data_IF_053611403638
#
_entry.id   IF_053611403638
#
_cell.length_a   1.000
_cell.length_b   1.000
_cell.length_c   1.000
_cell.angle_alpha   90.00
_cell.angle_beta   90.00
_cell.angle_gamma   90.00
#
_symmetry.space_group_name_H-M   'P 1'
#
loop_
_entity.id
_entity.type
_entity.pdbx_description
1 polymer ?
#
# COMPACT_ATOMS: atom_id res chain seq x y z
N UNK A 1 9.60 14.34 2.78
CA UNK A 1 11.30 13.87 3.14
C UNK A 1 11.56 13.06 4.20
N UNK A 2 12.25 11.61 3.43
CA UNK A 2 11.98 10.26 3.94
C UNK A 2 13.22 10.27 4.91
N UNK A 3 13.78 11.71 5.26
CA UNK A 3 14.81 11.20 6.03
C UNK A 3 14.93 11.15 7.46
N UNK A 4 13.67 11.26 8.13
CA UNK A 4 13.41 10.73 9.75
C UNK A 4 13.24 9.80 9.52
N UNK A 5 13.11 8.88 8.31
CA UNK A 5 11.99 7.48 8.66
C UNK A 5 13.56 6.15 8.95
N UNK A 6 14.55 6.80 8.58
CA UNK A 6 15.45 5.72 9.31
C UNK A 6 15.41 5.70 11.01
N UNK A 7 15.81 6.99 11.61
CA UNK A 7 15.69 7.03 12.68
C UNK A 7 14.42 6.98 13.93
N UNK A 8 13.07 6.72 12.84
CA UNK A 8 11.77 6.75 13.37
C UNK A 8 11.99 4.94 13.39
N UNK A 9 12.15 4.10 12.06
CA UNK A 9 11.87 3.12 11.90
C UNK A 9 13.06 2.21 13.17
N UNK A 10 13.89 2.42 13.31
CA UNK A 10 15.75 2.23 14.05
C UNK A 10 15.11 1.36 15.17
N UNK A 11 14.16 1.57 15.66
CA UNK A 11 13.56 0.76 17.26
C UNK A 11 12.73 -0.32 16.45
N UNK A 12 11.95 -0.40 15.37
CA UNK A 12 11.19 -1.49 14.78
C UNK A 12 11.86 -2.41 13.89
N UNK A 13 13.01 -2.59 13.92
CA UNK A 13 14.27 -3.66 13.27
C UNK A 13 13.68 -4.60 13.89
N UNK A 14 13.60 -5.92 12.74
CA UNK A 14 13.63 -7.31 13.08
C UNK A 14 14.01 -8.08 11.99
N UNK A 15 14.57 -8.96 12.68
CA UNK A 15 15.47 -9.96 11.54
C UNK A 15 14.76 -11.08 10.46
N UNK A 16 13.35 -10.91 10.67
CA UNK A 16 12.78 -11.51 9.95
C UNK A 16 11.47 -11.28 9.26
N UNK A 17 10.73 -11.09 8.36
CA UNK A 17 9.66 -10.67 8.07
C UNK A 17 8.38 -11.17 9.16
N UNK A 18 8.12 -10.19 9.25
CA UNK A 18 6.81 -10.28 10.83
C UNK A 18 5.31 -10.91 10.45
N UNK A 19 5.04 -11.88 10.95
CA UNK A 19 3.96 -12.79 10.91
C UNK A 19 2.70 -12.12 10.52
N UNK A 20 2.59 -10.86 10.98
CA UNK A 20 0.98 -10.07 10.24
C UNK A 20 1.79 -9.42 8.43
N UNK A 21 2.00 -9.46 8.29
CA UNK A 21 2.81 -8.83 7.04
C UNK A 21 2.98 -10.08 6.23
N UNK A 22 2.09 -9.62 5.50
CA UNK A 22 1.90 -10.58 3.80
C UNK A 22 2.76 -9.41 2.32
N UNK A 23 3.54 -10.16 1.84
CA UNK A 23 4.10 -9.76 0.64
C UNK A 23 4.53 -10.79 -0.28
N UNK A 24 4.60 -10.62 -1.75
CA UNK A 24 5.42 -11.32 -2.69
C UNK A 24 6.80 -11.05 -2.94
N UNK A 25 7.31 -9.76 -2.40
CA UNK A 25 8.61 -9.49 -2.12
C UNK A 25 9.66 -9.36 -0.58
N UNK A 26 10.61 -9.55 -1.24
CA UNK A 26 11.72 -9.68 -0.38
C UNK A 26 12.33 -8.33 -0.01
N UNK A 27 12.60 -7.92 1.47
CA UNK A 27 12.92 -6.74 1.77
C UNK A 27 14.42 -7.25 2.72
N UNK A 28 15.58 -6.47 2.52
CA UNK A 28 16.98 -6.26 3.55
C UNK A 28 16.73 -6.44 4.55
N UNK A 29 15.85 -5.51 4.64
CA UNK A 29 15.39 -5.57 6.28
C UNK A 29 14.08 -4.75 6.62
N UNK A 30 13.82 -5.83 7.96
CA UNK A 30 12.00 -6.30 8.12
C UNK A 30 11.84 -5.04 9.27
N UNK A 31 10.73 -4.54 9.38
CA UNK A 31 9.83 -3.99 10.65
C UNK A 31 8.51 -4.05 10.98
N UNK A 32 8.49 -3.97 12.88
CA UNK A 32 6.90 -4.20 12.73
C UNK A 32 6.81 -3.43 12.36
N UNK A 33 4.53 -3.66 12.25
CA UNK A 33 4.09 -2.74 11.39
C UNK A 33 3.80 -1.73 12.42
N UNK A 34 4.17 -0.58 12.81
CA UNK A 34 4.03 0.32 13.68
C UNK A 34 3.33 1.67 13.14
N UNK A 35 4.39 2.16 12.25
CA UNK A 35 4.14 3.52 11.25
C UNK A 35 3.06 3.28 10.52
N UNK A 36 2.47 3.93 10.22
CA UNK A 36 1.10 4.25 9.10
C UNK A 36 1.64 5.81 8.41
N UNK A 37 2.04 5.48 7.44
CA UNK A 37 2.52 6.39 6.22
C UNK A 37 1.32 7.13 5.40
N UNK A 38 0.94 8.24 4.86
CA UNK A 38 0.43 9.16 3.66
C UNK A 38 1.03 8.76 2.68
N UNK A 39 0.70 8.30 1.59
CA UNK A 39 0.67 7.66 0.71
C UNK A 39 -0.05 8.37 -1.01
N UNK A 40 -0.09 8.77 -1.52
CA UNK A 40 -0.51 9.52 -2.89
C UNK A 40 0.12 8.85 -3.93
N UNK A 41 -1.07 8.48 -5.06
CA UNK A 41 -0.47 7.60 -6.61
C UNK A 41 -1.88 7.97 -7.62
N UNK A 42 -0.96 7.64 -8.98
CA UNK A 42 -2.00 8.36 -9.68
C UNK A 42 -3.29 7.54 -9.97
N UNK A 43 -3.03 5.88 -10.05
CA UNK A 43 -4.21 5.06 -9.13
C UNK A 43 -4.15 4.05 -9.09
N UNK A 44 -5.11 3.21 -8.96
CA UNK A 44 -4.78 1.83 -8.56
C UNK A 44 -4.66 0.90 -9.69
N UNK A 45 -3.73 -0.32 -9.53
CA UNK A 45 -3.45 -1.20 -10.30
C UNK A 45 -3.52 -2.65 -10.07
N UNK A 46 -3.63 -3.95 -11.09
CA UNK A 46 -3.37 -4.77 -10.75
C UNK A 46 -1.92 -5.68 -10.51
N UNK A 47 -1.13 -6.03 -9.74
CA UNK A 47 -0.24 -6.34 -9.65
C UNK A 47 0.08 -8.00 -9.32
N UNK A 48 1.23 -8.81 -9.97
CA UNK A 48 1.75 -10.22 -9.91
C UNK A 48 2.40 -10.47 -8.59
N UNK A 49 2.83 -8.95 -7.77
CA UNK A 49 3.74 -8.98 -6.63
C UNK A 49 3.18 -8.88 -5.39
N UNK A 50 1.79 -7.68 -5.51
CA UNK A 50 1.78 -7.29 -4.39
C UNK A 50 0.48 -8.09 -3.79
N UNK A 51 0.02 -8.42 -2.44
CA UNK A 51 -0.69 -8.97 -1.87
C UNK A 51 -1.82 -8.41 -1.26
N UNK A 52 -2.20 -7.03 -1.48
CA UNK A 52 -2.89 -6.19 -1.18
C UNK A 52 -4.71 -6.80 -1.71
N UNK A 53 -5.30 -7.74 -1.25
CA UNK A 53 -6.34 -8.17 -2.24
C UNK A 53 -6.15 -9.01 -3.05
N UNK A 54 -5.25 -10.17 -3.11
CA UNK A 54 -4.76 -10.91 -3.76
C UNK A 54 -6.19 -11.96 -4.12
N UNK A 55 -6.36 -12.59 -5.48
CA UNK A 55 -7.56 -13.33 -6.13
C UNK A 55 -8.64 -12.27 -5.93
N UNK A 56 -8.51 -11.28 -5.78
CA UNK A 56 -9.99 -10.75 -5.37
C UNK A 56 -10.75 -10.09 -6.82
N UNK A 57 -9.42 -9.58 -7.85
CA UNK A 57 -10.40 -9.09 -8.94
C UNK A 57 -9.51 -10.03 -9.87
N UNK A 58 -8.73 -10.56 -10.01
CA UNK A 58 -7.97 -11.47 -10.70
C UNK A 58 -6.82 -12.73 -10.30
N UNK A 59 -6.74 -13.96 -10.81
CA UNK A 59 -6.22 -14.72 -10.58
C UNK A 59 -4.96 -14.23 -10.72
N UNK A 60 -3.96 -14.75 -9.29
CA UNK A 60 -2.52 -14.47 -9.40
C UNK A 60 -1.81 -12.66 -9.30
N UNK A 61 -2.92 -12.00 -8.94
CA UNK A 61 -2.90 -10.74 -8.61
C UNK A 61 -3.36 -10.35 -7.45
N UNK A 62 -2.98 -8.81 -7.22
CA UNK A 62 -3.27 -8.00 -6.24
C UNK A 62 -3.44 -6.71 -6.92
N UNK A 63 -3.60 -5.94 -5.36
CA UNK A 63 -3.52 -3.80 -6.12
C UNK A 63 -2.12 -3.63 -5.69
N UNK A 64 -2.29 -2.70 -6.86
CA UNK A 64 -0.37 -2.19 -6.31
C UNK A 64 -1.03 -0.44 -6.76
N UNK A 65 -0.27 0.84 -6.25
CA UNK A 65 -0.21 1.80 -6.34
C UNK A 65 0.60 2.40 -7.57
N UNK A 66 0.19 2.78 -8.43
CA UNK A 66 0.98 3.28 -9.59
C UNK A 66 1.22 4.80 -9.29
N UNK A 67 2.65 5.04 -9.53
CA UNK A 67 3.70 5.83 -9.01
C UNK A 67 3.33 6.33 -7.47
N UNK A 68 3.67 5.44 -6.84
CA UNK A 68 3.31 5.93 -5.17
C UNK A 68 4.35 7.31 -4.88
N UNK A 69 3.80 7.83 -4.24
CA UNK A 69 4.88 9.37 -3.75
C UNK A 69 4.02 9.55 -1.89
N UNK A 70 5.17 9.64 -1.31
CA UNK A 70 4.91 9.75 0.58
C UNK A 70 4.98 11.27 0.56
N UNK A 71 3.94 12.02 1.14
CA UNK A 71 3.37 12.86 1.19
C UNK A 71 3.79 13.94 1.92
N UNK A 72 4.79 13.27 2.79
CA UNK A 72 5.57 13.66 3.94
C UNK A 72 4.81 13.91 5.13
N UNK A 73 3.53 13.23 5.20
CA UNK A 73 3.04 12.85 6.79
C UNK A 73 3.11 11.51 7.11
N UNK A 74 4.05 11.60 8.20
CA UNK A 74 3.81 10.35 9.46
C UNK A 74 2.32 10.51 9.67
N UNK A 75 1.43 9.83 10.42
CA UNK A 75 0.56 9.47 10.80
C UNK A 75 0.45 8.90 12.03
N UNK A 76 1.24 9.67 13.10
CA UNK A 76 1.10 8.71 14.43
C UNK A 76 0.07 8.89 14.72
N UNK A 77 -0.71 9.38 14.28
CA UNK A 77 -2.79 9.86 14.96
C UNK A 77 -3.51 8.11 14.46
N UNK A 78 -2.42 7.74 14.16
CA UNK A 78 -2.88 6.45 13.25
C UNK A 78 -2.59 4.73 14.22
N UNK A 79 -3.32 3.78 14.45
CA UNK A 79 -2.77 2.92 14.62
C UNK A 79 -2.34 1.89 13.01
N UNK A 80 -1.55 0.77 13.03
CA UNK A 80 -1.30 0.35 11.84
C UNK A 80 -2.64 -0.33 11.83
N UNK A 81 -3.63 -0.60 12.51
CA UNK A 81 -5.25 -1.01 12.09
C UNK A 81 -6.19 -0.10 11.34
N UNK A 82 -5.86 1.29 11.45
CA UNK A 82 -6.36 2.04 11.10
C UNK A 82 -5.85 2.68 9.46
N UNK A 83 -5.08 1.49 9.11
CA UNK A 83 -4.45 2.15 7.92
C UNK A 83 -5.76 1.57 6.57
N UNK A 84 -5.60 2.12 5.47
CA UNK A 84 -6.20 1.79 4.45
C UNK A 84 -6.70 0.29 4.48
N UNK A 85 -7.88 0.03 4.00
CA UNK A 85 -8.37 -1.71 3.98
C UNK A 85 -8.32 -2.08 2.69
N UNK A 86 -8.37 -3.80 2.52
CA UNK A 86 -8.59 -3.97 1.42
C UNK A 86 -9.94 -3.72 0.81
N UNK A 87 -11.05 -3.36 1.40
CA UNK A 87 -12.17 -3.25 1.04
C UNK A 87 -12.11 -1.55 0.20
N UNK A 88 -11.72 -0.17 1.04
CA UNK A 88 -11.41 0.69 0.62
C UNK A 88 -10.37 0.55 -0.66
N UNK A 89 -9.53 0.28 -0.92
CA UNK A 89 -8.92 0.31 -2.08
C UNK A 89 -9.32 -0.52 -3.26
N UNK A 90 -10.62 -1.84 -2.96
CA UNK A 90 -10.98 -2.15 -4.21
C UNK A 90 -12.26 -1.16 -4.54
N UNK A 91 -12.62 -0.24 -3.52
CA UNK A 91 -13.92 0.93 -3.99
C UNK A 91 -13.41 1.82 -4.29
N UNK A 92 -11.87 2.56 -4.48
CA UNK A 92 -11.28 2.81 -4.98
C UNK A 92 -10.89 2.34 -6.42
N UNK A 93 -10.29 1.13 -6.41
CA UNK A 93 -9.95 1.02 -8.24
C UNK A 93 -11.54 0.56 -8.65
N UNK A 94 -12.85 0.34 -8.37
CA UNK A 94 -14.25 0.03 -9.03
C UNK A 94 -14.23 1.12 -9.33
N UNK A 95 -14.19 2.18 -8.72
CA UNK A 95 -14.39 4.00 -9.25
C UNK A 95 -13.51 4.36 -9.89
N UNK A 96 -12.72 4.24 -10.20
CA UNK A 96 -11.78 4.48 -11.42
C UNK A 96 -11.93 3.82 -12.58
N UNK A 97 -12.51 2.32 -12.58
CA UNK A 97 -12.91 1.83 -13.90
C UNK A 97 -14.22 2.36 -14.45
N UNK A 98 -15.33 2.64 -13.40
CA UNK A 98 -16.13 4.05 -13.62
C UNK A 98 -15.92 5.44 -14.53
N UNK A 99 -14.95 6.05 -14.11
CA UNK A 99 -14.56 7.03 -14.64
C UNK A 99 -14.10 6.66 -16.59
N UNK A 100 -12.98 5.77 -16.14
CA UNK A 100 -12.85 5.65 -17.64
C UNK A 100 -13.77 5.31 -18.88
N UNK A 101 -14.58 4.08 -18.15
CA UNK A 101 -15.93 4.15 -18.84
C UNK A 101 -16.64 5.00 -18.91
N UNK A 102 -17.13 6.30 -18.41
CA UNK A 102 -17.48 7.59 -18.81
C UNK A 102 -17.13 8.64 -19.60
N UNK A 103 -15.85 8.16 -20.25
CA UNK A 103 -14.69 9.27 -20.94
C UNK A 103 -14.34 8.60 -22.21
N UNK A 104 -15.72 9.07 -22.95
CA UNK A 104 -15.48 8.23 -24.33
C UNK A 104 -14.16 8.98 -24.63
N UNK A 105 -12.88 8.00 -25.87
CA UNK A 105 -12.25 9.19 -26.76
C UNK A 105 -12.89 10.05 -27.24
N UNK A 106 -12.40 11.43 -27.33
CA UNK A 106 -13.07 12.35 -28.07
C UNK A 106 -11.62 12.68 -29.04
#
# INVERSE_FOLDING_TARGET
DLEKLPMILDQYKIAHRHARVETGMEAEIWFEPKLVLEIIGAEITLSPIHRAGWNLIKEDTGLAIRFPRFTGRYRFDKAPEDATTIKELLDMYNSQLKKIVETPIS
#
